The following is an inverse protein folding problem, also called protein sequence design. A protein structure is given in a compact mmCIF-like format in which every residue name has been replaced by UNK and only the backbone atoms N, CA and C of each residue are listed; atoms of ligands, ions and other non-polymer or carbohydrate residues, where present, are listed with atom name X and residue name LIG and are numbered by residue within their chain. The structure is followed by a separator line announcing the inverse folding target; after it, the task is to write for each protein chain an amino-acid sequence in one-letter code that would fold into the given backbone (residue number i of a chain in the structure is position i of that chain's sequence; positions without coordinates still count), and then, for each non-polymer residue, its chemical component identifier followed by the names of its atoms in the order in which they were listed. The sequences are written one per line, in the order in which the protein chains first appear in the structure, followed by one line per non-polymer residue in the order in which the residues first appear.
data_IF_667359035996
#
_entry.id   IF_667359035996
#
_cell.length_a   1.000
_cell.length_b   1.000
_cell.length_c   1.000
_cell.angle_alpha   90.00
_cell.angle_beta   90.00
_cell.angle_gamma   90.00
#
_symmetry.space_group_name_H-M   'P 1'
#
loop_
_entity.id
_entity.type
_entity.pdbx_description
1 polymer ?
#
# COMPACT_ATOMS: atom_id res chain seq x y z
N UNK A 1 -1.61 9.48 -8.65
CA UNK A 1 -1.96 9.22 -7.07
C UNK A 1 -1.70 7.35 -6.97
N UNK A 2 -2.38 6.40 -7.81
CA UNK A 2 -1.74 5.20 -7.50
C UNK A 2 -0.03 4.83 -7.79
N UNK A 3 0.91 5.63 -8.44
CA UNK A 3 1.75 5.87 -8.87
C UNK A 3 2.73 6.23 -7.70
N UNK A 4 2.54 7.24 -7.20
CA UNK A 4 3.23 7.96 -5.93
C UNK A 4 2.62 6.72 -4.57
N UNK A 5 1.51 6.25 -4.28
CA UNK A 5 1.62 5.31 -2.77
C UNK A 5 2.56 3.91 -4.02
N UNK A 6 2.39 3.61 -4.98
CA UNK A 6 3.27 2.20 -5.65
C UNK A 6 4.53 2.30 -5.14
N UNK A 7 5.51 3.82 -5.61
CA UNK A 7 6.49 4.52 -5.28
C UNK A 7 6.96 4.55 -3.68
N UNK A 8 6.40 5.07 -2.69
CA UNK A 8 6.23 4.83 -1.27
C UNK A 8 6.39 3.45 -0.65
N UNK A 9 5.33 2.73 -1.12
CA UNK A 9 5.47 0.91 -0.93
C UNK A 9 6.42 0.63 -1.66
N UNK A 10 7.12 0.65 -2.36
CA UNK A 10 8.73 0.14 -3.04
C UNK A 10 9.54 0.61 -2.26
N UNK A 11 9.69 1.71 -2.05
CA UNK A 11 10.62 2.43 -1.47
C UNK A 11 10.73 1.43 0.30
N UNK A 12 9.29 1.60 0.87
CA UNK A 12 9.98 1.29 2.75
C UNK A 12 9.67 -0.48 2.15
N UNK A 13 9.73 -1.16 1.41
CA UNK A 13 9.91 -2.15 0.83
C UNK A 13 11.30 -2.94 0.69
N UNK A 14 12.31 -1.84 0.16
CA UNK A 14 13.46 -1.63 0.26
C UNK A 14 14.26 -1.48 1.61
N UNK A 15 13.64 -0.26 2.31
CA UNK A 15 14.26 0.44 3.12
C UNK A 15 14.54 -0.99 4.60
N UNK A 16 12.81 -1.22 4.45
CA UNK A 16 12.18 -2.01 5.72
C UNK A 16 12.80 -3.66 5.83
N UNK A 17 13.27 -4.05 4.00
CA UNK A 17 13.47 -5.48 3.43
C UNK A 17 12.02 -6.10 4.13
N UNK A 18 11.09 -5.66 3.39
CA UNK A 18 9.80 -6.47 3.72
C UNK A 18 9.57 -7.76 3.47
N UNK A 19 9.65 -8.48 3.79
CA UNK A 19 9.09 -9.99 3.58
C UNK A 19 7.50 -10.29 3.63
N UNK A 20 6.81 -10.89 2.90
CA UNK A 20 5.48 -11.59 2.94
C UNK A 20 5.24 -12.63 3.46
N UNK A 21 4.89 -13.23 3.94
CA UNK A 21 4.71 -14.44 4.89
C UNK A 21 2.85 -14.90 4.32
N UNK A 22 2.81 -16.16 3.76
CA UNK A 22 1.38 -16.75 3.53
C UNK A 22 0.42 -15.72 2.47
N UNK A 23 1.38 -14.81 1.62
CA UNK A 23 0.46 -14.69 0.51
C UNK A 23 -0.48 -14.90 -0.22
N UNK A 24 -2.19 -14.86 -0.22
CA UNK A 24 -2.61 -15.05 -1.08
C UNK A 24 -2.27 -15.54 -2.73
N UNK A 25 -3.23 -16.44 -3.01
CA UNK A 25 -2.55 -17.02 -4.59
C UNK A 25 -2.74 -16.08 -5.46
N UNK A 26 -1.80 -15.68 -6.16
CA UNK A 26 -1.50 -14.77 -7.19
C UNK A 26 -2.60 -14.16 -8.27
N UNK A 27 -3.47 -15.71 -8.93
CA UNK A 27 -4.41 -15.08 -9.56
C UNK A 27 -5.53 -14.48 -8.80
N UNK A 28 -6.06 -14.94 -7.70
CA UNK A 28 -6.87 -14.10 -6.96
C UNK A 28 -6.70 -12.70 -6.68
N UNK A 29 -5.14 -12.24 -5.91
CA UNK A 29 -5.21 -11.51 -5.94
C UNK A 29 -4.63 -10.38 -7.04
N UNK A 30 -4.56 -10.72 -8.22
CA UNK A 30 -4.63 -10.26 -9.36
C UNK A 30 -6.25 -10.05 -9.51
N UNK A 31 -6.72 -10.56 -9.63
CA UNK A 31 -8.56 -10.82 -9.95
C UNK A 31 -9.12 -10.00 -9.14
N UNK A 32 -9.09 -9.92 -7.94
CA UNK A 32 -9.15 -8.88 -6.72
C UNK A 32 -8.96 -7.81 -6.88
N UNK A 33 -7.78 -7.35 -7.54
CA UNK A 33 -7.12 -5.73 -7.71
C UNK A 33 -7.71 -5.03 -9.03
N UNK A 34 -7.74 -6.37 -10.08
CA UNK A 34 -9.13 -5.88 -11.42
C UNK A 34 -10.38 -5.62 -10.97
N UNK A 35 -11.02 -6.37 -10.41
CA UNK A 35 -12.61 -6.00 -9.93
C UNK A 35 -12.09 -5.01 -8.96
N UNK A 36 -11.18 -4.29 -8.49
CA UNK A 36 -11.51 -2.87 -6.99
C UNK A 36 -11.50 -2.24 -8.15
N UNK A 37 -10.45 -2.05 -9.28
CA UNK A 37 -9.98 -1.19 -10.07
C UNK A 37 -11.52 -1.03 -11.27
N UNK A 38 -11.86 -1.66 -11.11
CA UNK A 38 -12.80 -2.12 -12.20
C UNK A 38 -14.60 -1.21 -11.47
N UNK A 39 -14.72 -1.48 -10.31
CA UNK A 39 -15.58 -1.01 -9.55
C UNK A 39 -15.44 0.35 -9.33
N UNK A 40 -13.86 0.98 -9.54
CA UNK A 40 -13.44 2.46 -9.08
C UNK A 40 -14.46 3.16 -10.47
N UNK A 41 -13.94 2.70 -11.45
CA UNK A 41 -15.00 3.19 -12.92
C UNK A 41 -16.13 3.63 -13.24
N UNK A 42 -17.09 1.64 -12.92
CA UNK A 42 -17.93 1.81 -12.57
C UNK A 42 -19.36 2.58 -11.58
N UNK A 43 -18.68 2.23 -10.30
CA UNK A 43 -19.43 3.19 -9.32
C UNK A 43 -20.35 4.29 -9.57
N UNK A 44 -19.87 4.80 -10.69
CA UNK A 44 -20.95 5.86 -10.86
C UNK A 44 -22.54 5.53 -11.42
N UNK A 45 -22.37 4.51 -12.56
CA UNK A 45 -23.04 3.53 -13.08
C UNK A 45 -24.13 2.49 -12.51
N UNK A 46 -23.48 1.91 -11.81
CA UNK A 46 -23.66 0.57 -11.57
C UNK A 46 -23.50 0.41 -9.31
N UNK A 47 -23.83 -0.77 -8.81
CA UNK A 47 -24.36 -0.23 -7.05
C UNK A 47 -22.43 -0.31 -7.01
N UNK A 48 -22.43 0.20 -6.01
CA UNK A 48 -20.88 0.58 -5.40
C UNK A 48 -20.36 -0.97 -4.46
N UNK A 49 -19.92 -1.80 -5.26
CA UNK A 49 -19.42 -3.07 -4.66
C UNK A 49 -18.03 -2.24 -3.66
N UNK A 50 -17.94 -1.11 -3.15
CA UNK A 50 -16.97 -1.27 -2.31
C UNK A 50 -16.90 -2.00 -0.98
N UNK A 51 -17.59 -2.33 -0.45
CA UNK A 51 -17.84 -2.70 0.60
C UNK A 51 -17.88 -4.69 0.82
N UNK A 52 -18.25 -4.96 -0.44
CA UNK A 52 -18.31 -6.42 -0.46
C UNK A 52 -16.35 -6.53 -1.13
N UNK A 53 -16.28 -5.75 -1.49
CA UNK A 53 -14.63 -5.67 -2.12
C UNK A 53 -13.67 -5.43 -0.93
N UNK A 54 -13.99 -4.71 -0.05
CA UNK A 54 -13.66 -4.44 1.17
C UNK A 54 -13.27 -5.88 1.91
N UNK A 55 -14.79 -6.55 2.31
CA UNK A 55 -14.79 -7.72 3.25
C UNK A 55 -13.81 -8.81 2.25
N UNK A 56 -13.53 -9.03 0.61
CA UNK A 56 -13.33 -9.49 0.03
C UNK A 56 -11.40 -9.63 0.26
N UNK A 57 -11.22 -8.61 0.20
CA UNK A 57 -9.54 -8.30 0.96
C UNK A 57 -9.23 -8.38 1.91
N UNK A 58 -10.18 -8.22 3.17
CA UNK A 58 -9.68 -8.58 4.67
C UNK A 58 -9.91 -10.29 4.68
N UNK A 59 -10.48 -10.81 3.88
CA UNK A 59 -10.87 -12.65 4.10
C UNK A 59 -9.54 -13.22 3.27
N UNK A 60 -9.61 -12.76 2.18
CA UNK A 60 -8.09 -12.78 1.20
C UNK A 60 -6.36 -12.87 2.36
N UNK A 61 -6.57 -11.79 2.53
CA UNK A 61 -5.10 -11.42 3.30
C UNK A 61 -5.29 -11.81 4.81
N UNK A 62 -5.99 -12.62 4.97
CA UNK A 62 -6.40 -12.76 6.86
C UNK A 62 -4.99 -13.33 7.39
N UNK A 63 -4.64 -14.12 6.17
CA UNK A 63 -3.34 -15.06 6.80
C UNK A 63 -2.30 -14.33 6.24
N UNK A 64 -2.37 -13.38 5.79
CA UNK A 64 -0.93 -12.80 4.93
C UNK A 64 -0.22 -11.95 6.26
N UNK A 65 1.19 -12.15 6.77
CA UNK A 65 1.56 -11.45 7.66
C UNK A 65 2.99 -10.47 6.97
N UNK A 66 3.19 -9.14 7.30
CA UNK A 66 4.25 -8.52 6.95
C UNK A 66 5.30 -8.28 7.55
N UNK A 67 6.69 -9.15 7.39
CA UNK A 67 7.96 -8.99 8.01
C UNK A 67 8.24 -7.61 7.83
N UNK A 68 9.11 -7.33 8.55
CA UNK A 68 9.81 -5.80 8.62
C UNK A 68 10.73 -5.90 9.52
N UNK A 69 11.98 -5.13 8.92
CA UNK A 69 13.24 -4.71 9.97
C UNK A 69 13.06 -3.31 10.13
N UNK A 70 13.37 -2.87 11.33
CA UNK A 70 13.35 -1.60 12.18
C UNK A 70 14.64 -1.65 12.84
N UNK A 71 15.55 -0.55 12.00
CA UNK A 71 16.98 -0.83 12.42
C UNK A 71 17.27 -2.64 12.34
N UNK A 72 17.75 -3.04 13.51
CA UNK A 72 18.15 -4.22 13.72
C UNK A 72 16.95 -5.31 14.10
N UNK A 73 15.40 -4.67 14.35
CA UNK A 73 14.68 -5.86 15.20
C UNK A 73 14.02 -6.12 14.13
N UNK A 74 13.50 -7.11 13.90
CA UNK A 74 12.60 -7.56 13.24
C UNK A 74 11.35 -7.67 13.42
N UNK A 75 9.89 -7.03 13.04
CA UNK A 75 8.69 -6.93 13.53
C UNK A 75 7.80 -7.58 12.73
N UNK A 76 6.67 -8.50 13.39
CA UNK A 76 5.74 -8.23 12.21
C UNK A 76 4.22 -7.69 12.28
N UNK A 77 3.61 -7.90 11.27
CA UNK A 77 2.17 -7.39 11.77
C UNK A 77 1.07 -8.24 10.43
N UNK A 78 -0.28 -7.74 10.85
CA UNK A 78 -1.25 -8.28 9.79
C UNK A 78 -0.90 -7.58 8.58
N UNK A 79 -1.24 -8.03 7.09
CA UNK A 79 -1.11 -7.34 6.30
C UNK A 79 -2.52 -6.26 6.09
N UNK A 80 -3.87 -7.18 6.77
CA UNK A 80 -4.77 -6.32 6.93
C UNK A 80 -4.73 -5.23 7.95
N UNK A 81 -4.35 -4.86 9.00
CA UNK A 81 -3.74 -4.23 9.78
C UNK A 81 -2.95 -3.23 8.88
N UNK A 82 -1.91 -3.62 8.21
CA UNK A 82 -0.93 -2.25 7.76
C UNK A 82 -1.90 -1.41 6.21
N UNK A 83 -2.89 -2.39 5.43
CA UNK A 83 -3.78 -1.64 5.15
C UNK A 83 -4.37 -0.32 5.39
N UNK A 84 -4.78 -1.26 6.20
CA UNK A 84 -5.93 -0.03 7.62
C UNK A 84 -5.12 1.02 7.91
N UNK A 85 -4.21 0.72 8.80
CA UNK A 85 -3.43 1.94 8.95
C UNK A 85 -2.70 3.10 8.41
N UNK A 86 -2.00 2.71 6.80
CA UNK A 86 -1.64 3.28 5.66
C UNK A 86 -3.08 3.97 4.94
N UNK A 87 -4.19 3.58 4.80
CA UNK A 87 -5.44 4.17 4.68
C UNK A 87 -5.96 4.97 5.97
N UNK A 88 -6.08 4.95 6.86
CA UNK A 88 -6.32 5.86 8.00
C UNK A 88 -5.41 7.47 8.17
N UNK A 89 -3.90 6.70 7.49
CA UNK A 89 -2.83 7.80 8.06
C UNK A 89 -2.66 8.90 6.68
N UNK A 90 -3.06 8.24 5.32
CA UNK A 90 -3.80 8.68 4.12
C UNK A 90 -4.90 9.74 4.35
N UNK A 91 -6.31 9.67 4.86
CA UNK A 91 -6.88 10.30 5.52
C UNK A 91 -6.89 10.84 6.33
N UNK A 92 -6.11 11.27 7.32
CA UNK A 92 -5.86 12.21 8.64
C UNK A 92 -4.57 13.40 7.37
N UNK A 93 -3.68 12.75 6.73
CA UNK A 93 -3.10 13.50 5.86
C UNK A 93 -3.90 14.30 4.79
N UNK A 94 -4.74 13.78 4.39
CA UNK A 94 -6.11 14.47 3.31
C UNK A 94 -6.30 15.87 4.26
N UNK A 95 -6.88 15.39 5.09
CA UNK A 95 -8.02 16.33 6.28
C UNK A 95 -7.10 17.23 6.83
N UNK A 96 -5.49 17.16 6.56
CA UNK A 96 -4.72 18.26 6.73
C UNK A 96 -4.54 19.11 5.83
N UNK A 97 -4.56 18.45 4.53
CA UNK A 97 -3.93 19.18 3.52
C UNK A 97 -5.82 20.11 3.38
N UNK A 98 -6.81 19.78 3.22
CA UNK A 98 -7.92 20.61 2.72
C UNK A 98 -7.96 21.64 4.08
N UNK A 99 -7.47 21.33 5.17
CA UNK A 99 -7.91 22.29 6.06
C UNK A 99 -6.51 23.27 6.09
N UNK A 100 -5.47 22.84 5.52
CA UNK A 100 -4.86 24.22 4.79
C UNK A 100 -4.64 25.14 3.45
N UNK A 101 -5.94 24.21 3.01
CA UNK A 101 -6.64 25.06 1.58
C UNK A 101 -5.66 24.28 -0.03
N UNK A 102 -4.81 23.20 0.56
CA UNK A 102 -4.32 22.40 -1.10
C UNK A 102 -5.34 22.10 -2.16
N UNK A 103 -6.70 21.45 -1.46
CA UNK A 103 -7.58 21.22 -2.26
C UNK A 103 -8.29 21.25 -1.47
N UNK A 104 -10.19 21.52 -2.22
CA UNK A 104 -11.40 21.37 -1.40
C UNK A 104 -12.04 20.67 -1.93
N UNK A 105 -13.15 19.43 -1.46
CA UNK A 105 -13.82 18.89 -1.53
C UNK A 105 -15.26 19.90 -2.03
N UNK A 106 -16.59 19.59 -3.09
CA UNK A 106 -17.32 20.39 -3.02
C UNK A 106 -18.22 20.51 -1.79
N UNK A 107 -18.40 19.87 -0.61
CA UNK A 107 -18.66 19.92 0.60
C UNK A 107 -18.43 20.93 1.53
N UNK A 108 -16.46 21.15 1.44
CA UNK A 108 -16.21 22.32 2.02
C UNK A 108 -15.97 23.96 1.37
N UNK A 109 -16.59 23.82 0.18
CA UNK A 109 -16.35 25.44 -0.22
C UNK A 109 -16.62 26.69 0.62
N UNK A 110 -17.95 26.15 1.42
CA UNK A 110 -18.13 26.97 2.36
C UNK A 110 -17.55 27.56 3.98
N UNK A 111 -17.57 26.51 4.32
CA UNK A 111 -16.39 26.46 5.31
C UNK A 111 -15.93 24.85 5.45
N UNK A 112 -14.48 24.91 5.75
CA UNK A 112 -14.26 23.58 5.53
C UNK A 112 -14.91 22.32 7.09
N UNK A 113 -14.68 21.49 6.33
CA UNK A 113 -15.19 20.58 6.88
C UNK A 113 -14.48 18.62 7.02
N UNK A 114 -14.65 18.01 8.19
CA UNK A 114 -13.84 16.82 8.23
C UNK A 114 -14.25 15.70 6.79
N UNK A 115 -13.21 15.39 6.23
CA UNK A 115 -13.66 14.76 5.22
C UNK A 115 -14.16 13.35 5.59
N UNK A 116 -15.23 12.93 5.06
CA UNK A 116 -15.90 11.81 5.92
C UNK A 116 -15.59 10.75 5.96
N UNK A 117 -15.40 9.82 6.86
CA UNK A 117 -14.38 8.30 7.00
C UNK A 117 -15.18 7.52 6.38
N UNK A 118 -15.92 7.20 5.18
CA UNK A 118 -16.02 6.37 4.13
C UNK A 118 -15.23 6.33 3.26
N UNK A 119 -14.25 7.78 3.08
CA UNK A 119 -13.38 7.66 2.73
C UNK A 119 -11.98 6.64 2.82
N UNK A 120 -12.12 6.49 3.96
CA UNK A 120 -10.97 5.29 4.61
C UNK A 120 -10.51 4.24 3.85
N UNK A 121 -12.29 3.71 3.43
CA UNK A 121 -12.62 2.36 2.87
C UNK A 121 -11.61 2.37 1.16
N UNK A 122 -12.13 3.74 0.32
CA UNK A 122 -12.00 3.92 -0.67
C UNK A 122 -10.24 4.36 -0.66
N UNK A 123 -9.60 4.52 0.50
CA UNK A 123 -7.94 4.91 0.28
C UNK A 123 -7.66 3.48 0.78
N UNK A 124 -8.24 2.61 1.39
CA UNK A 124 -7.47 0.96 1.60
C UNK A 124 -7.87 0.46 0.46
N UNK A 125 -8.52 0.75 -0.31
CA UNK A 125 -9.10 -0.19 -1.32
C UNK A 125 -7.88 0.32 -2.63
N UNK A 126 -7.44 1.59 -2.73
CA UNK A 126 -6.22 1.88 -3.54
C UNK A 126 -4.90 1.59 -2.65
N UNK A 127 -4.77 1.65 -1.89
CA UNK A 127 -3.42 0.87 -1.02
C UNK A 127 -3.50 -0.52 -1.36
N UNK A 128 -4.31 -0.95 -1.48
CA UNK A 128 -3.90 -2.70 -2.14
C UNK A 128 -4.00 -2.85 -3.06
N UNK A 129 -4.17 -1.86 -4.45
CA UNK A 129 -4.21 -1.81 -5.86
C UNK A 129 -2.61 -2.01 -5.61
N UNK A 130 -2.34 -1.36 -5.56
CA UNK A 130 -0.59 -0.51 -5.42
C UNK A 130 0.28 -1.21 -4.73
N UNK A 131 -0.07 -2.18 -3.38
CA UNK A 131 0.60 -2.93 -2.82
C UNK A 131 0.55 -4.49 -3.60
N UNK A 132 -0.17 -4.73 -4.23
CA UNK A 132 -0.66 -5.85 -5.52
C UNK A 132 0.19 -5.70 -6.23
N UNK A 133 0.37 -4.46 -7.23
CA UNK A 133 1.09 -4.30 -8.03
C UNK A 133 2.31 -4.53 -7.95
N UNK A 134 3.21 -3.70 -6.66
CA UNK A 134 4.43 -4.20 -6.37
C UNK A 134 4.93 -5.16 -5.82
N UNK A 135 3.68 -6.16 -5.62
CA UNK A 135 4.04 -7.51 -4.84
C UNK A 135 4.39 -8.35 -5.83
N UNK A 136 3.91 -7.74 -7.30
CA UNK A 136 3.25 -8.44 -8.28
C UNK A 136 4.82 -8.16 -9.44
N UNK A 137 5.39 -7.16 -9.42
CA UNK A 137 6.26 -6.77 -9.64
C UNK A 137 7.83 -7.57 -9.15
N UNK A 138 7.72 -7.48 -8.12
CA UNK A 138 9.02 -8.31 -6.98
C UNK A 138 8.91 -9.92 -7.53
N UNK A 139 7.74 -10.14 -7.48
CA UNK A 139 7.83 -11.72 -7.87
C UNK A 139 8.20 -12.29 -9.41
N UNK A 140 7.99 -11.17 -10.17
CA UNK A 140 8.08 -11.43 -11.81
C UNK A 140 9.75 -10.81 -11.87
N UNK A 141 10.09 -10.03 -11.20
CA UNK A 141 12.11 -9.58 -11.53
C UNK A 141 12.45 -9.99 -9.84
N UNK A 142 12.74 -10.88 -9.12
CA UNK A 142 13.60 -11.74 -8.90
C UNK A 142 15.01 -11.11 -8.40
N UNK A 143 15.31 -11.10 -9.79
CA UNK A 143 16.95 -11.27 -10.37
C UNK A 143 17.67 -9.81 -10.00
N UNK A 144 16.92 -8.57 -9.98
CA UNK A 144 17.30 -7.32 -9.94
C UNK A 144 17.61 -6.94 -8.34
N UNK A 145 16.96 -7.83 -7.52
CA UNK A 145 17.16 -7.79 -5.92
C UNK A 145 18.25 -7.84 -5.67
N UNK A 146 18.72 -9.15 -6.11
CA UNK A 146 19.88 -9.89 -5.34
C UNK A 146 20.75 -8.94 -6.47
N UNK A 147 21.00 -8.39 -7.42
CA UNK A 147 22.34 -7.52 -7.86
C UNK A 147 22.48 -6.36 -7.08
N UNK A 148 21.01 -5.51 -6.83
CA UNK A 148 21.05 -4.45 -6.24
C UNK A 148 21.70 -4.89 -4.38
N UNK A 149 21.07 -5.78 -4.05
CA UNK A 149 21.51 -6.19 -2.54
C UNK A 149 23.18 -6.88 -2.55
N UNK A 150 23.68 -7.30 -3.38
CA UNK A 150 25.45 -7.49 -3.49
C UNK A 150 25.73 -6.49 -4.05
N UNK A 151 25.40 -5.30 -4.37
CA UNK A 151 26.12 -3.80 -4.83
C UNK A 151 26.08 -2.95 -3.45
N UNK A 152 24.67 -3.30 -2.68
CA UNK A 152 25.05 -2.36 -1.25
C UNK A 152 25.65 -3.28 -0.58
N UNK A 153 25.95 -4.26 -0.46
CA UNK A 153 26.80 -5.07 0.35
C UNK A 153 28.13 -5.09 0.31
N UNK A 154 28.68 -4.74 -1.36
CA UNK A 154 29.78 -4.93 -1.41
C UNK A 154 30.42 -3.11 -1.15
N UNK A 155 29.52 -2.45 -1.46
CA UNK A 155 30.00 -0.83 -1.40
C UNK A 155 30.39 -0.48 0.40
N UNK A 156 29.00 -1.13 1.46
CA UNK A 156 29.41 -1.08 2.69
C UNK A 156 30.38 -1.80 3.41
N UNK A 157 30.90 -2.72 2.32
CA UNK A 157 32.13 -3.67 2.60
C UNK A 157 33.43 -2.87 2.41
N UNK A 158 33.09 -1.99 1.33
CA UNK A 158 34.41 -0.96 1.07
C UNK A 158 34.38 0.15 1.20
N UNK A 159 33.83 0.37 2.53
CA UNK A 159 33.62 1.19 3.30
C UNK A 159 34.03 1.05 4.94
N UNK A 160 34.38 -0.24 4.85
CA UNK A 160 34.60 -1.15 6.25
C UNK A 160 36.35 -0.89 6.26
N UNK A 161 36.77 -1.31 5.53
CA UNK A 161 38.36 -0.96 5.00
C UNK A 161 38.84 -0.11 5.73
N UNK A 162 39.93 -0.33 7.07
CA UNK A 162 40.63 1.00 7.57
C UNK A 162 42.05 0.75 6.26
N UNK A 163 42.26 2.26 6.22
CA UNK A 163 43.94 3.14 5.58
C UNK A 163 44.89 2.24 6.36
#
# INVERSE_FOLDING_TARGET
MYASVASYIMQAWRLMRVRLAAFPPFPLAVGLCAAIYANFFTNHYMLDLRWPLAACVLLLFRRTQVHFTVTTTQRRMPATLSFLLIAFFIWVAENIATYFGAWQYPHQKRQWAIVGPTKISSWMLLVIISFIIVAALKEIFPKEQEVFSAEDESVAEAAMLPD
#
